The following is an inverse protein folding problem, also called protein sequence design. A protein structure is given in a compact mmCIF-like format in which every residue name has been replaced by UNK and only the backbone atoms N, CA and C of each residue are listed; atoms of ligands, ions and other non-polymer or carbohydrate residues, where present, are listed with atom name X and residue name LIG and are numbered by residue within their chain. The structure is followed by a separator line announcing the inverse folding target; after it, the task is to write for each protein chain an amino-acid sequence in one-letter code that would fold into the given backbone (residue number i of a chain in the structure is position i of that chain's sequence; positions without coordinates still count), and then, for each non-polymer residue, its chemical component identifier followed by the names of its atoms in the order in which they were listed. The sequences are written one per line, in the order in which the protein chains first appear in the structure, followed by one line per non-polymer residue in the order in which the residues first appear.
data_IF_048234833631
#
_entry.id   IF_048234833631
#
_cell.length_a   1.000
_cell.length_b   1.000
_cell.length_c   1.000
_cell.angle_alpha   90.00
_cell.angle_beta   90.00
_cell.angle_gamma   90.00
#
_symmetry.space_group_name_H-M   'P 1'
#
loop_
_entity.id
_entity.type
_entity.pdbx_description
1 polymer ?
#
# COMPACT_ATOMS: atom_id res chain seq x y z
N UNK A 1 -9.69 40.06 4.14
CA UNK A 1 -9.36 39.67 5.70
C UNK A 1 -11.15 38.32 5.66
N UNK A 2 -11.12 38.10 5.27
CA UNK A 2 -12.59 36.90 5.68
C UNK A 2 -12.53 35.32 5.43
N UNK A 3 -12.63 34.46 7.11
CA UNK A 3 -12.82 33.30 7.02
C UNK A 3 -11.69 32.22 6.58
N UNK A 4 -10.47 32.07 7.69
CA UNK A 4 -10.11 30.79 7.97
C UNK A 4 -10.55 30.58 9.48
N UNK A 5 -11.12 30.02 9.64
CA UNK A 5 -10.94 29.82 11.43
C UNK A 5 -12.08 28.73 10.80
N UNK A 6 -12.04 27.33 11.16
CA UNK A 6 -12.98 26.20 11.79
C UNK A 6 -12.85 25.24 10.37
N UNK A 7 -11.46 24.72 10.84
CA UNK A 7 -11.32 23.47 10.45
C UNK A 7 -10.35 22.65 11.48
N UNK A 8 -9.56 22.99 12.65
CA UNK A 8 -9.17 22.76 13.38
C UNK A 8 -9.33 21.96 14.43
N UNK A 9 -10.47 21.54 14.24
CA UNK A 9 -11.28 21.25 15.60
C UNK A 9 -12.29 19.75 15.76
N UNK A 10 -11.68 19.00 14.66
CA UNK A 10 -12.39 17.62 14.46
C UNK A 10 -10.86 16.60 13.87
N UNK A 11 -9.86 16.50 14.53
CA UNK A 11 -8.34 15.57 14.66
C UNK A 11 -8.63 15.08 15.65
N UNK A 12 -9.29 15.67 16.87
CA UNK A 12 -9.16 14.83 18.34
C UNK A 12 -9.96 13.76 18.87
N UNK A 13 -10.03 12.71 17.99
CA UNK A 13 -10.91 11.66 17.81
C UNK A 13 -10.44 10.67 17.20
N UNK A 14 -8.72 10.67 16.83
CA UNK A 14 -8.52 9.27 16.48
C UNK A 14 -7.44 8.47 16.78
N UNK A 15 -6.78 9.14 18.14
CA UNK A 15 -5.95 8.89 18.48
C UNK A 15 -5.21 7.94 19.90
N UNK A 16 -6.85 7.63 20.57
CA UNK A 16 -7.06 6.45 21.50
C UNK A 16 -7.53 5.01 21.15
N UNK A 17 -7.65 5.19 20.38
CA UNK A 17 -7.78 3.30 19.38
C UNK A 17 -6.48 2.95 18.91
N UNK A 18 -5.23 3.12 18.97
CA UNK A 18 -4.16 2.60 18.44
C UNK A 18 -3.40 1.88 19.29
N UNK A 19 -3.74 2.15 20.85
CA UNK A 19 -3.16 1.46 21.83
C UNK A 19 -3.52 -0.23 21.80
N UNK A 20 -3.97 -0.26 20.95
CA UNK A 20 -4.59 -1.99 20.60
C UNK A 20 -4.06 -2.85 19.74
N UNK A 21 -3.12 -2.17 19.04
CA UNK A 21 -2.18 -2.47 17.55
C UNK A 21 -1.80 -4.19 18.34
N UNK A 22 -2.45 -4.50 18.62
CA UNK A 22 -1.69 -6.24 19.51
C UNK A 22 -0.99 -7.00 18.26
N UNK A 23 -0.26 -7.02 18.89
CA UNK A 23 1.27 -7.89 18.45
C UNK A 23 0.25 -9.36 17.81
N UNK A 24 0.64 -9.69 16.71
CA UNK A 24 0.91 -10.87 15.88
C UNK A 24 2.11 -10.39 14.54
N UNK A 25 2.76 -11.17 14.86
CA UNK A 25 3.59 -11.66 13.56
C UNK A 25 4.55 -10.54 12.76
N UNK A 26 5.73 -10.12 13.21
CA UNK A 26 7.11 -10.19 12.46
C UNK A 26 8.07 -8.63 12.23
N UNK A 27 8.25 -8.37 12.47
CA UNK A 27 9.80 -7.48 12.38
C UNK A 27 9.61 -6.54 11.63
N UNK A 28 8.35 -5.62 11.67
CA UNK A 28 8.38 -4.16 11.28
C UNK A 28 8.30 -3.00 12.40
N UNK A 29 9.04 -1.94 12.50
CA UNK A 29 9.35 -1.10 13.20
C UNK A 29 7.66 -0.57 13.47
N UNK A 30 7.45 0.50 14.56
CA UNK A 30 6.23 1.36 14.69
C UNK A 30 5.70 2.13 13.48
N UNK A 31 6.64 2.55 12.45
CA UNK A 31 6.54 3.77 11.71
C UNK A 31 6.36 3.05 10.05
N UNK A 32 6.77 1.35 9.58
CA UNK A 32 6.12 0.47 8.84
C UNK A 32 5.32 0.11 9.01
N UNK A 33 4.73 -0.41 9.82
CA UNK A 33 3.41 -0.61 11.07
C UNK A 33 2.40 0.38 10.59
N UNK A 34 3.03 1.28 10.95
CA UNK A 34 1.61 2.13 11.08
C UNK A 34 1.38 3.24 9.31
N UNK A 35 2.74 2.76 8.59
CA UNK A 35 2.21 3.13 7.13
C UNK A 35 1.71 2.19 5.77
N UNK A 36 1.87 0.70 6.09
CA UNK A 36 1.29 -0.77 5.99
C UNK A 36 -0.14 -0.15 6.28
N UNK A 37 -0.77 0.09 8.01
CA UNK A 37 -2.02 -0.04 8.05
C UNK A 37 -2.57 1.79 7.22
N UNK A 38 -2.19 2.86 7.52
CA UNK A 38 -2.41 3.71 6.51
C UNK A 38 -2.74 3.96 5.09
N UNK A 39 -1.96 2.68 4.27
CA UNK A 39 -2.21 2.45 2.78
C UNK A 39 -3.61 1.50 2.38
N UNK A 40 -3.62 0.64 3.88
CA UNK A 40 -4.67 -0.47 3.85
C UNK A 40 -5.75 0.08 4.04
N UNK A 41 -5.88 1.63 4.82
CA UNK A 41 -7.16 1.97 5.22
C UNK A 41 -7.61 2.90 4.38
N UNK A 42 -6.57 3.39 3.57
CA UNK A 42 -6.75 3.92 2.13
C UNK A 42 -7.38 3.12 0.93
N UNK A 43 -7.34 1.94 0.92
CA UNK A 43 -7.71 1.26 -0.43
C UNK A 43 -9.01 0.60 0.74
N UNK A 44 -8.64 0.39 1.64
CA UNK A 44 -10.40 0.05 1.94
C UNK A 44 -11.77 1.32 2.25
N UNK A 45 -11.10 2.27 2.39
CA UNK A 45 -11.71 3.55 2.42
C UNK A 45 -12.85 3.66 0.76
N UNK A 46 -12.11 3.15 0.02
CA UNK A 46 -13.14 3.10 -1.31
C UNK A 46 -14.40 1.66 -1.20
N UNK A 47 -14.19 0.75 -0.66
CA UNK A 47 -14.98 -0.26 -0.18
C UNK A 47 -15.69 -0.22 0.43
N UNK A 48 -17.05 -0.96 0.29
CA UNK A 48 -17.81 -1.09 1.62
C UNK A 48 -17.32 -1.90 2.31
N UNK A 49 -18.07 -1.75 3.49
CA UNK A 49 -18.02 -2.49 4.88
C UNK A 49 -17.90 -3.95 4.71
N UNK A 50 -19.06 -4.10 3.77
CA UNK A 50 -18.31 -5.81 3.80
C UNK A 50 -17.55 -6.10 2.73
N UNK A 51 -16.67 -5.68 1.99
CA UNK A 51 -15.89 -5.65 0.77
C UNK A 51 -14.60 -5.66 0.98
N UNK A 52 -14.29 -5.16 2.48
CA UNK A 52 -12.96 -4.55 3.02
C UNK A 52 -11.76 -6.21 2.95
N UNK A 53 -10.81 -5.64 2.90
CA UNK A 53 -9.57 -6.84 2.38
C UNK A 53 -8.84 -6.58 3.61
N UNK A 54 -8.50 -7.40 4.06
CA UNK A 54 -7.35 -7.91 5.36
C UNK A 54 -5.96 -7.59 4.68
N UNK A 55 -4.78 -7.37 4.98
CA UNK A 55 -3.34 -7.34 4.39
C UNK A 55 -2.92 -8.85 4.66
N UNK A 56 -3.41 -9.51 3.40
CA UNK A 56 -3.02 -11.05 3.57
C UNK A 56 -1.81 -11.12 3.35
N UNK A 57 -1.66 -12.27 3.87
CA UNK A 57 -0.52 -12.95 4.23
C UNK A 57 0.38 -14.03 3.07
N UNK A 58 0.02 -14.30 1.77
CA UNK A 58 0.27 -14.61 1.29
C UNK A 58 1.21 -13.32 0.06
N UNK A 59 0.06 -12.27 -0.40
CA UNK A 59 0.66 -10.81 -0.78
C UNK A 59 1.51 -10.24 -0.09
N UNK A 60 1.58 -10.30 1.24
CA UNK A 60 2.81 -9.71 1.66
C UNK A 60 3.92 -10.50 1.37
N UNK A 61 3.98 -11.72 1.28
CA UNK A 61 5.23 -12.69 1.15
C UNK A 61 5.98 -12.36 -0.33
N UNK A 62 5.03 -11.90 -1.42
CA UNK A 62 4.94 -11.42 -2.43
C UNK A 62 5.79 -10.13 -2.62
N UNK A 63 4.86 -9.28 -1.95
CA UNK A 63 5.70 -7.58 -1.91
C UNK A 63 6.82 -7.88 -0.88
N UNK A 64 6.99 -8.62 0.10
CA UNK A 64 8.52 -8.71 0.93
C UNK A 64 9.17 -9.29 -0.56
N UNK A 65 8.92 -10.29 -1.04
CA UNK A 65 10.19 -10.87 -2.06
C UNK A 65 10.45 -9.75 -3.24
N UNK A 66 9.43 -8.97 -4.01
CA UNK A 66 9.41 -7.61 -4.70
C UNK A 66 10.20 -6.78 -4.05
N UNK A 67 10.40 -6.16 -2.69
CA UNK A 67 10.86 -5.26 -2.38
C UNK A 67 13.03 -6.22 -2.35
N UNK A 68 13.25 -7.27 -1.72
CA UNK A 68 14.61 -7.90 -1.84
C UNK A 68 15.19 -7.78 -3.06
N UNK A 69 14.54 -8.40 -4.44
CA UNK A 69 14.55 -8.44 -5.08
C UNK A 69 15.06 -6.70 -5.72
N UNK A 70 14.45 -5.83 -5.61
CA UNK A 70 14.23 -4.53 -5.91
C UNK A 70 15.86 -4.09 -5.09
N UNK A 71 16.03 -4.19 -3.57
CA UNK A 71 17.19 -4.18 -2.91
C UNK A 71 18.75 -4.49 -3.77
N UNK A 72 18.50 -6.05 -3.83
CA UNK A 72 19.55 -6.87 -4.73
C UNK A 72 20.01 -5.87 -6.15
N UNK A 73 18.74 -5.76 -6.78
CA UNK A 73 19.28 -5.69 -8.56
C UNK A 73 18.48 -4.17 -8.87
N UNK A 74 17.94 -3.60 -7.86
CA UNK A 74 17.53 -2.24 -7.92
C UNK A 74 16.11 -2.29 -8.68
N UNK A 75 15.48 -0.80 -9.06
CA UNK A 75 14.44 -1.06 -9.94
C UNK A 75 14.12 -1.40 -11.11
N UNK A 76 15.52 -1.68 -11.90
CA UNK A 76 15.88 -1.97 -13.19
C UNK A 76 15.61 -0.96 -14.15
N UNK A 77 15.82 -1.52 -15.60
CA UNK A 77 16.18 0.24 -16.82
C UNK A 77 14.86 1.17 -16.80
N UNK A 78 13.66 0.63 -16.41
CA UNK A 78 12.39 1.26 -16.77
C UNK A 78 12.19 2.14 -15.82
N UNK A 79 12.75 2.36 -14.76
CA UNK A 79 12.90 3.51 -13.06
C UNK A 79 13.63 3.70 -12.21
N UNK A 80 14.16 4.81 -11.56
CA UNK A 80 14.90 4.59 -10.51
C UNK A 80 14.45 4.36 -9.07
N UNK A 81 13.26 4.66 -8.82
CA UNK A 81 12.10 4.58 -7.93
C UNK A 81 10.76 3.71 -7.68
N UNK A 82 10.51 3.19 -8.95
CA UNK A 82 9.12 2.54 -9.06
C UNK A 82 9.42 1.48 -9.64
N UNK A 83 8.80 -0.46 -9.42
CA UNK A 83 9.27 -1.28 -10.29
C UNK A 83 7.93 -1.76 -10.02
N UNK A 84 7.64 -1.99 -11.38
CA UNK A 84 5.94 -3.17 -11.08
C UNK A 84 6.37 -4.06 -11.75
N UNK A 85 6.03 -4.88 -11.34
CA UNK A 85 6.17 -6.50 -11.63
C UNK A 85 4.64 -7.32 -11.73
N UNK A 86 4.90 -8.00 -12.74
CA UNK A 86 3.65 -8.42 -12.89
C UNK A 86 3.65 -10.55 -12.00
N UNK A 87 2.84 -10.31 -11.83
CA UNK A 87 2.79 -11.94 -10.48
C UNK A 87 2.11 -12.98 -11.72
N UNK A 88 3.21 -13.71 -12.18
CA UNK A 88 2.21 -14.58 -13.46
C UNK A 88 2.15 -15.78 -12.56
N UNK A 89 2.85 -16.04 -11.57
CA UNK A 89 3.36 -17.66 -10.65
C UNK A 89 2.03 -18.06 -9.96
N UNK A 90 1.50 -17.20 -9.41
CA UNK A 90 -0.12 -17.36 -8.75
C UNK A 90 -1.70 -16.94 -9.69
N UNK A 91 -1.23 -17.35 -11.18
CA UNK A 91 -2.05 -17.20 -11.85
C UNK A 91 -2.61 -18.70 -12.57
N UNK A 92 -3.21 -19.31 -11.73
CA UNK A 92 -3.45 -20.62 -12.09
C UNK A 92 -5.38 -20.63 -11.95
N UNK A 93 -6.03 -19.77 -11.40
CA UNK A 93 -7.34 -19.93 -11.47
C UNK A 93 -8.03 -18.59 -11.82
N UNK A 94 -8.28 -17.99 -12.90
CA UNK A 94 -8.14 -16.87 -13.78
C UNK A 94 -8.13 -15.48 -12.45
N UNK A 95 -7.20 -15.51 -11.61
CA UNK A 95 -6.84 -14.45 -11.04
C UNK A 95 -5.43 -13.75 -11.31
N UNK A 96 -5.02 -12.71 -11.49
CA UNK A 96 -4.21 -11.57 -11.93
C UNK A 96 -3.30 -11.15 -10.72
N UNK A 97 -2.57 -11.18 -10.89
CA UNK A 97 -1.32 -10.43 -9.80
C UNK A 97 -0.47 -9.54 -10.41
N UNK A 98 0.03 -8.53 -9.34
CA UNK A 98 0.96 -7.55 -9.50
C UNK A 98 1.27 -7.08 -8.50
N UNK A 99 2.77 -6.14 -8.39
CA UNK A 99 2.83 -5.72 -7.09
C UNK A 99 4.12 -4.44 -7.48
N UNK A 100 3.78 -3.73 -6.96
CA UNK A 100 3.90 -2.21 -7.42
C UNK A 100 5.31 -2.16 -5.78
N UNK A 101 6.69 -1.68 -6.10
CA UNK A 101 7.54 -1.70 -5.47
C UNK A 101 7.89 0.04 -5.38
N UNK A 102 8.01 1.04 -4.60
CA UNK A 102 8.62 2.38 -4.24
C UNK A 102 9.59 2.25 -3.32
N UNK A 103 10.32 3.23 -3.24
CA UNK A 103 11.36 3.96 -2.72
C UNK A 103 10.38 5.03 -1.39
N UNK A 104 10.11 4.89 -0.19
CA UNK A 104 9.71 5.42 0.83
C UNK A 104 10.86 6.26 2.05
N UNK A 105 9.95 7.47 2.27
CA UNK A 105 11.50 8.05 3.27
C UNK A 105 9.92 8.74 4.33
N UNK A 106 9.31 8.09 4.76
CA UNK A 106 8.27 8.20 6.10
C UNK A 106 7.80 9.85 5.71
N UNK A 107 7.86 10.76 5.14
CA UNK A 107 7.25 11.99 5.05
C UNK A 107 5.70 11.63 4.62
N UNK A 108 4.72 12.58 5.28
CA UNK A 108 3.32 12.82 5.45
C UNK A 108 2.99 12.64 3.60
N UNK A 109 3.88 13.90 2.68
CA UNK A 109 3.23 14.08 1.48
C UNK A 109 3.56 12.79 0.58
N UNK A 110 4.69 12.08 0.32
CA UNK A 110 5.03 11.16 -0.12
C UNK A 110 3.92 9.67 0.38
N UNK A 111 3.77 9.89 1.38
CA UNK A 111 2.84 8.78 1.87
C UNK A 111 0.62 8.91 0.77
N UNK A 112 0.57 10.34 1.64
CA UNK A 112 -0.30 10.95 0.55
C UNK A 112 -0.23 10.43 -1.14
N UNK A 113 0.91 11.27 -1.82
CA UNK A 113 1.07 10.44 -2.78
C UNK A 113 1.32 9.73 -3.86
N UNK A 114 1.67 8.52 -2.78
CA UNK A 114 2.09 7.14 -2.99
C UNK A 114 0.20 6.48 -3.09
N UNK A 115 -0.27 6.56 -1.78
CA UNK A 115 -2.22 6.51 -1.35
C UNK A 115 -2.75 6.85 -2.82
N UNK A 116 -2.66 8.18 -3.00
CA UNK A 116 -3.31 8.51 -4.00
C UNK A 116 -3.34 7.91 -5.38
N UNK A 117 -2.02 7.14 -5.66
CA UNK A 117 -1.45 6.87 -6.88
C UNK A 117 -2.14 5.32 -7.28
N UNK A 118 -2.13 4.49 -5.76
CA UNK A 118 -2.46 3.58 -5.31
C UNK A 118 -3.95 3.54 -5.38
N UNK A 119 -4.60 4.58 -5.06
CA UNK A 119 -6.05 4.46 -4.53
C UNK A 119 -7.45 5.23 -5.88
N UNK A 120 -6.70 6.45 -6.40
CA UNK A 120 -7.06 7.10 -8.02
C UNK A 120 -6.33 7.11 -8.60
N UNK A 121 -5.67 6.26 -9.01
CA UNK A 121 -4.16 6.37 -9.89
C UNK A 121 -4.24 7.87 -10.80
N UNK A 122 -3.70 8.16 -11.31
CA UNK A 122 -2.64 9.15 -12.31
C UNK A 122 -3.43 10.43 -12.45
N UNK A 123 -5.06 10.57 -12.20
CA UNK A 123 -5.90 11.56 -12.18
C UNK A 123 -6.13 11.73 -14.27
N UNK A 124 -5.60 11.21 -14.94
CA UNK A 124 -5.73 10.57 -16.31
C UNK A 124 -6.81 9.80 -16.48
N UNK A 125 -7.84 10.30 -17.64
CA UNK A 125 -9.33 9.18 -17.83
C UNK A 125 -9.34 8.05 -17.63
N UNK A 126 -7.78 7.34 -17.63
CA UNK A 126 -8.14 5.74 -17.42
C UNK A 126 -8.26 5.24 -16.31
N UNK A 127 -9.84 4.40 -16.43
CA UNK A 127 -10.70 3.89 -15.54
C UNK A 127 -9.91 2.70 -14.44
N UNK A 128 -8.09 2.67 -15.08
CA UNK A 128 -7.16 1.89 -14.58
C UNK A 128 -6.87 1.09 -12.84
N UNK A 129 -7.62 2.25 -12.38
CA UNK A 129 -8.00 1.73 -10.79
C UNK A 129 -9.12 1.93 -9.96
N UNK A 130 -9.26 0.13 -10.41
CA UNK A 130 -10.37 -0.58 -9.98
C UNK A 130 -9.89 -1.15 -8.49
N UNK A 131 -9.68 -0.54 -7.57
CA UNK A 131 -9.02 -1.10 -6.29
C UNK A 131 -10.54 -2.02 -5.75
N UNK A 132 -11.53 -1.30 -5.75
CA UNK A 132 -13.11 -2.05 -5.29
C UNK A 132 -13.03 -3.43 -5.92
N UNK A 133 -12.00 -3.52 -7.03
CA UNK A 133 -12.31 -5.00 -7.80
C UNK A 133 -10.95 -6.02 -7.42
N UNK A 134 -10.10 -5.30 -6.58
CA UNK A 134 -9.02 -6.08 -6.14
C UNK A 134 -9.73 -7.53 -5.26
N UNK A 135 -8.96 -8.67 -5.37
CA UNK A 135 -9.44 -9.50 -4.62
C UNK A 135 -8.99 -9.90 -3.49
N UNK A 136 -7.29 -9.76 -3.15
CA UNK A 136 -6.29 -9.81 -1.86
C UNK A 136 -5.08 -8.67 -2.58
N UNK A 137 -4.92 -8.20 -1.01
CA UNK A 137 -3.55 -7.19 -1.07
C UNK A 137 -3.17 -7.63 0.14
N UNK A 138 -1.50 -7.00 -0.27
CA UNK A 138 -0.24 -7.46 0.76
C UNK A 138 0.33 -6.15 0.53
N UNK A 139 0.17 -5.19 1.65
CA UNK A 139 1.13 -4.27 2.02
C UNK A 139 2.14 -4.49 2.74
N UNK A 140 3.61 -4.16 2.37
CA UNK A 140 4.90 -4.36 3.06
C UNK A 140 5.23 -3.15 3.52
N UNK A 141 6.13 -2.63 4.26
CA UNK A 141 6.89 -1.53 4.29
C UNK A 141 8.05 -2.02 4.88
N UNK A 142 9.72 -2.37 4.42
CA UNK A 142 10.71 -2.85 5.18
C UNK A 142 12.17 -1.84 4.55
N UNK A 143 12.44 -1.36 5.88
CA UNK A 143 13.84 -0.72 6.03
C UNK A 143 14.98 -1.48 5.36
N UNK A 144 15.95 -1.78 4.60
CA UNK A 144 16.84 -2.49 4.06
C UNK A 144 17.90 -1.36 4.10
N UNK A 145 18.99 -1.39 5.00
CA UNK A 145 20.04 -0.78 4.91
C UNK A 145 19.94 0.82 4.42
N UNK A 146 19.40 1.74 5.45
CA UNK A 146 18.86 2.87 5.45
C UNK A 146 17.66 3.36 4.65
N UNK A 147 17.68 2.89 3.70
CA UNK A 147 16.50 3.31 2.49
C UNK A 147 15.40 1.87 2.52
N UNK A 148 14.26 2.68 3.00
CA UNK A 148 12.77 2.35 3.34
C UNK A 148 12.41 2.39 2.13
N UNK A 149 11.10 1.05 1.68
CA UNK A 149 10.91 0.87 0.59
C UNK A 149 9.39 0.05 1.27
N UNK A 150 8.27 0.38 0.44
CA UNK A 150 6.99 -0.08 0.31
C UNK A 150 6.46 -0.97 -0.78
N UNK A 151 5.79 -1.84 -0.68
CA UNK A 151 5.58 -2.79 -1.47
C UNK A 151 3.64 -2.78 -1.43
N UNK A 152 3.18 -2.90 -2.69
CA UNK A 152 1.72 -3.19 -2.53
C UNK A 152 1.89 -4.40 -3.85
N UNK A 153 1.66 -5.71 -3.15
CA UNK A 153 1.13 -6.70 -3.81
C UNK A 153 -0.68 -6.90 -3.97
N UNK A 154 -1.27 -7.10 -5.26
CA UNK A 154 -2.54 -6.75 -5.30
C UNK A 154 -3.03 -8.70 -6.17
N UNK A 155 -3.56 -9.13 -6.01
CA UNK A 155 -4.78 -9.89 -6.60
C UNK A 155 -6.05 -9.51 -7.39
N UNK A 156 -6.41 -9.33 -8.60
CA UNK A 156 -7.50 -9.31 -9.33
C UNK A 156 -8.31 -9.98 -10.15
N UNK A 157 -9.75 -10.56 -9.66
CA UNK A 157 -10.27 -11.70 -10.21
C UNK A 157 -10.80 -11.21 -11.86
N UNK A 158 -9.96 -11.73 -12.80
CA UNK A 158 -10.54 -11.38 -14.25
C UNK A 158 -11.50 -12.35 -14.94
N UNK A 159 -12.14 -13.55 -14.40
CA UNK A 159 -13.65 -14.46 -14.31
C UNK A 159 -14.71 -13.34 -14.96
#
# INVERSE_FOLDING_TARGET
MKKLKKFAALLLVGVMALALLTACGGGGSGEDAQAEASVMTAINGKRTAAAKLDNDAERKAVASQNIDYVVKHGFGPFSSDVRFNVDTDHIKDGKFGFTFVAKYDYKDTKLDELIKKITNGNGTDIKSNHVDNWTNVGVVVKTVNGQTYIAVSVAIDVS
#
